data_IF_634126937197
#
_entry.id   IF_634126937197
#
_cell.length_a   1.000
_cell.length_b   1.000
_cell.length_c   1.000
_cell.angle_alpha   90.00
_cell.angle_beta   90.00
_cell.angle_gamma   90.00
#
_symmetry.space_group_name_H-M   'P 1'
#
loop_
_entity.id
_entity.type
_entity.pdbx_description
1 polymer ?
#
# COMPACT_ATOMS: atom_id res chain seq x y z
N UNK A 1 4.97 -12.13 -7.64
CA UNK A 1 5.22 -11.89 -6.35
C UNK A 1 5.86 -10.04 -6.50
N UNK A 2 5.02 -9.42 -5.83
CA UNK A 2 5.53 -7.92 -6.14
C UNK A 2 6.40 -7.28 -4.65
N UNK A 3 7.12 -6.81 -4.67
CA UNK A 3 8.13 -5.81 -3.84
C UNK A 3 7.25 -4.37 -3.19
N UNK A 4 6.96 -4.60 -2.29
CA UNK A 4 5.81 -3.65 -1.75
C UNK A 4 7.21 -2.72 -0.99
N UNK A 5 7.19 -1.26 -1.59
CA UNK A 5 7.89 -0.21 -0.40
C UNK A 5 7.46 0.94 0.17
N UNK A 6 7.16 0.73 1.41
CA UNK A 6 6.77 1.70 2.53
C UNK A 6 7.43 2.96 1.81
N UNK A 7 7.55 3.79 1.75
CA UNK A 7 8.69 5.22 1.26
C UNK A 7 8.50 5.86 3.12
N UNK A 8 7.79 6.29 3.54
CA UNK A 8 8.38 6.98 4.51
C UNK A 8 8.81 5.89 5.81
N UNK A 9 8.75 5.04 5.50
CA UNK A 9 9.90 4.06 6.57
C UNK A 9 10.94 3.04 6.30
N UNK A 10 10.88 3.13 5.25
CA UNK A 10 12.30 2.48 4.00
C UNK A 10 12.02 0.69 4.04
N UNK A 11 10.77 0.43 4.51
CA UNK A 11 10.64 -0.98 5.10
C UNK A 11 10.13 -1.49 3.20
N UNK A 12 10.51 -2.61 3.32
CA UNK A 12 10.23 -3.88 2.06
C UNK A 12 9.58 -5.01 2.55
N UNK A 13 8.22 -4.76 2.01
CA UNK A 13 7.76 -6.09 2.11
C UNK A 13 6.91 -7.12 0.73
N UNK A 14 7.43 -8.46 0.80
CA UNK A 14 7.04 -9.01 -0.44
C UNK A 14 5.68 -9.59 -0.33
N UNK A 15 4.63 -9.48 -1.20
CA UNK A 15 3.29 -9.74 -0.98
C UNK A 15 2.73 -10.40 -2.85
N UNK A 16 2.24 -11.21 -2.67
CA UNK A 16 1.84 -11.60 -3.74
C UNK A 16 0.46 -11.05 -4.44
N UNK A 17 0.68 -10.25 -5.97
CA UNK A 17 -0.12 -9.86 -6.39
C UNK A 17 -0.73 -10.68 -7.24
N UNK A 18 -2.40 -11.49 -6.58
CA UNK A 18 -3.08 -11.65 -7.43
C UNK A 18 -4.41 -11.46 -8.34
N UNK A 19 -4.77 -11.83 -9.50
CA UNK A 19 -6.22 -11.64 -10.07
C UNK A 19 -7.09 -12.31 -9.45
N UNK A 20 -8.95 -11.83 -9.10
CA UNK A 20 -9.43 -12.76 -8.80
C UNK A 20 -10.88 -12.82 -9.72
N UNK A 21 -11.38 -13.54 -9.43
CA UNK A 21 -12.95 -14.28 -10.29
C UNK A 21 -13.12 -12.90 -11.23
N UNK A 22 -13.61 -11.98 -10.47
CA UNK A 22 -13.82 -10.19 -10.63
C UNK A 22 -12.98 -9.47 -11.62
N UNK A 23 -11.79 -10.17 -11.74
CA UNK A 23 -10.70 -9.49 -12.85
C UNK A 23 -9.89 -8.35 -12.05
N UNK A 24 -9.84 -8.59 -10.18
CA UNK A 24 -9.56 -7.52 -10.14
C UNK A 24 -8.24 -7.74 -9.39
N UNK A 25 -7.21 -7.31 -9.11
CA UNK A 25 -5.72 -7.23 -8.63
C UNK A 25 -6.01 -7.32 -7.36
N UNK A 26 -5.48 -8.08 -6.35
CA UNK A 26 -5.67 -8.00 -4.72
C UNK A 26 -3.94 -8.12 -4.78
N UNK A 27 -3.55 -7.74 -3.69
CA UNK A 27 -2.34 -7.76 -2.60
C UNK A 27 -2.39 -8.74 -1.37
N UNK A 28 -2.03 -10.07 -1.75
CA UNK A 28 -2.32 -11.20 -0.54
C UNK A 28 -1.08 -11.13 0.22
N UNK A 29 -1.40 -10.71 1.37
CA UNK A 29 -0.34 -9.95 2.59
C UNK A 29 -0.31 -8.73 2.91
N UNK A 30 -1.08 -7.81 2.18
CA UNK A 30 -1.53 -6.61 2.19
C UNK A 30 -2.09 -6.56 3.68
N UNK A 31 -3.04 -7.13 4.71
CA UNK A 31 -3.35 -7.46 5.67
C UNK A 31 -2.60 -7.48 7.20
N UNK A 32 -1.39 -8.00 6.54
CA UNK A 32 -0.16 -7.70 7.60
C UNK A 32 0.77 -6.26 7.73
N UNK A 33 0.50 -5.36 6.65
CA UNK A 33 0.95 -4.25 6.66
C UNK A 33 0.00 -3.56 7.33
N UNK A 34 -1.37 -3.53 7.18
CA UNK A 34 -2.70 -2.96 7.24
C UNK A 34 -2.61 -3.11 9.08
N UNK A 35 -2.55 -4.12 9.79
CA UNK A 35 -2.42 -4.23 10.76
C UNK A 35 -1.01 -3.99 11.81
N UNK A 36 0.12 -3.63 10.88
CA UNK A 36 1.27 -3.37 11.44
C UNK A 36 1.04 -1.63 11.10
N UNK A 37 0.23 -1.28 10.30
CA UNK A 37 0.80 0.38 10.19
C UNK A 37 -0.99 1.48 10.98
N UNK A 38 -1.78 0.42 11.91
CA UNK A 38 -2.73 0.64 12.19
C UNK A 38 -3.91 1.55 11.26
N UNK A 39 -3.82 1.14 9.76
CA UNK A 39 -4.57 1.57 8.75
C UNK A 39 -6.05 1.34 8.73
N UNK A 40 -7.05 2.44 8.92
CA UNK A 40 -8.32 2.48 9.27
C UNK A 40 -9.52 2.98 7.51
N UNK A 41 -10.42 2.71 7.56
CA UNK A 41 -11.62 2.93 6.71
C UNK A 41 -11.79 4.52 6.51
N UNK A 42 -11.26 4.65 5.27
CA UNK A 42 -10.88 6.52 5.11
C UNK A 42 -9.77 6.87 5.20
N UNK A 43 -9.04 6.17 5.43
CA UNK A 43 -7.43 6.86 5.09
C UNK A 43 -7.19 6.58 3.52
N UNK A 44 -6.43 7.19 2.79
CA UNK A 44 -5.79 7.60 1.80
C UNK A 44 -4.23 6.78 1.65
N UNK A 45 -4.21 5.99 0.53
CA UNK A 45 -2.60 5.22 0.59
C UNK A 45 -2.97 5.05 -1.26
N UNK A 46 -1.41 5.74 -1.12
CA UNK A 46 -0.98 5.83 -2.73
C UNK A 46 -0.28 5.10 -2.56
N UNK A 47 0.00 4.45 -3.94
CA UNK A 47 0.62 3.43 -4.76
C UNK A 47 1.38 3.99 -6.30
N UNK A 48 2.56 4.14 -5.96
CA UNK A 48 2.98 4.18 -7.99
C UNK A 48 4.30 3.39 -7.93
N UNK A 49 4.69 2.35 -9.32
CA UNK A 49 5.43 1.57 -9.72
C UNK A 49 6.83 2.90 -10.15
N UNK A 50 7.59 1.97 -9.27
CA UNK A 50 9.16 2.67 -9.47
C UNK A 50 9.42 1.63 -10.40
N UNK A 51 10.19 1.98 -11.72
CA UNK A 51 10.74 1.26 -12.72
C UNK A 51 12.57 1.21 -12.48
N UNK A 52 13.10 1.76 -11.48
CA UNK A 52 14.73 1.66 -11.25
C UNK A 52 14.61 0.59 -10.66
N UNK A 53 13.65 0.44 -9.67
CA UNK A 53 13.79 -1.11 -8.39
C UNK A 53 13.28 -2.00 -8.66
N UNK A 54 12.20 -1.92 -9.84
CA UNK A 54 11.30 -3.20 -10.24
C UNK A 54 10.44 -3.14 -8.82
N UNK A 55 9.85 -2.14 -8.18
CA UNK A 55 8.85 -2.62 -6.95
C UNK A 55 7.86 -1.66 -7.01
N UNK A 56 6.82 -1.76 -6.11
CA UNK A 56 5.41 -1.06 -5.78
C UNK A 56 5.67 -0.34 -4.81
N UNK A 57 6.05 1.35 -5.03
CA UNK A 57 6.30 1.89 -3.58
C UNK A 57 4.81 2.17 -2.93
N UNK A 58 4.42 2.26 -1.61
CA UNK A 58 3.20 3.51 -1.11
C UNK A 58 3.52 4.23 -0.20
N UNK A 59 2.77 5.03 -0.10
CA UNK A 59 2.63 6.01 1.44
C UNK A 59 1.40 6.54 1.63
N UNK A 60 1.06 6.69 3.13
CA UNK A 60 -0.08 7.28 3.71
C UNK A 60 0.03 8.94 3.19
N UNK A 61 -0.86 9.29 2.26
CA UNK A 61 -1.51 10.21 1.37
C UNK A 61 -2.80 11.26 2.72
N UNK A 62 -3.23 10.42 3.88
CA UNK A 62 -4.41 11.06 4.25
C UNK A 62 -4.89 10.12 5.15
N UNK A 63 -5.32 10.61 6.28
CA UNK A 63 -5.53 9.48 7.58
C UNK A 63 -7.62 10.14 8.09
N UNK A 64 -8.13 9.10 8.01
CA UNK A 64 -9.45 8.82 7.64
C UNK A 64 -9.60 10.46 9.05
N UNK A 65 -10.84 11.70 8.39
CA UNK A 65 -10.93 12.65 9.62
C UNK A 65 -9.91 13.74 10.23
N UNK A 66 -8.95 13.70 9.01
CA UNK A 66 -8.13 14.99 8.98
C UNK A 66 -8.36 15.33 7.89
N UNK A 67 -9.29 16.60 8.03
CA UNK A 67 -9.57 17.70 6.43
C UNK A 67 -7.93 18.33 6.80
N UNK A 68 -7.67 18.57 5.45
CA UNK A 68 -6.16 19.76 5.61
C UNK A 68 -6.78 20.98 5.66
N UNK A 69 -6.78 21.46 7.01
CA UNK A 69 -7.05 22.81 7.19
C UNK A 69 -5.57 23.43 6.87
N UNK A 70 -5.76 23.98 5.32
CA UNK A 70 -4.75 24.86 4.69
C UNK A 70 -5.47 26.12 4.65
#
# INVERSE_FOLDING_TARGET
MVQLYEYGSEITTAVAMKRDENRNFKLHGWSCIQRKRNFRTGDVIVFWWDKNYGRLNFELLMIANQSFLN
#
